data_IF_494156568056
#
_entry.id   IF_494156568056
#
_cell.length_a   1.000
_cell.length_b   1.000
_cell.length_c   1.000
_cell.angle_alpha   90.00
_cell.angle_beta   90.00
_cell.angle_gamma   90.00
#
_symmetry.space_group_name_H-M   'P 1'
#
loop_
_entity.id
_entity.type
_entity.pdbx_description
1 polymer ?
#
# COMPACT_ATOMS: atom_id res chain seq x y z
N UNK A 1 10.41 1.56 -4.75
CA UNK A 1 9.91 0.26 -5.77
C UNK A 1 10.00 -0.82 -4.91
N UNK A 2 8.91 -1.99 -4.67
CA UNK A 2 7.52 -1.96 -5.24
C UNK A 2 6.71 -0.82 -4.41
N UNK A 3 5.68 -0.35 -4.76
CA UNK A 3 5.04 0.44 -4.30
C UNK A 3 3.82 0.89 -5.66
N UNK A 4 2.58 1.45 -4.66
CA UNK A 4 1.51 1.89 -5.71
C UNK A 4 1.99 2.90 -6.67
N UNK A 5 1.91 2.15 -8.00
CA UNK A 5 2.14 3.06 -9.51
C UNK A 5 2.11 4.75 -9.37
N UNK A 6 1.03 4.96 -8.82
CA UNK A 6 0.68 6.22 -8.92
C UNK A 6 1.83 7.04 -8.21
N UNK A 7 3.03 6.76 -7.49
CA UNK A 7 3.36 7.22 -6.31
C UNK A 7 4.75 7.81 -7.40
N UNK A 8 4.87 7.16 -8.33
CA UNK A 8 6.14 7.57 -9.70
C UNK A 8 5.57 7.82 -11.26
N UNK A 9 4.46 7.37 -11.26
CA UNK A 9 3.85 7.22 -12.68
C UNK A 9 3.57 8.86 -13.05
N UNK A 10 2.53 9.39 -11.61
CA UNK A 10 2.16 10.34 -11.90
C UNK A 10 3.39 11.86 -11.88
N UNK A 11 4.04 11.60 -10.72
CA UNK A 11 5.55 12.59 -11.15
C UNK A 11 5.84 12.90 -12.41
N UNK A 12 6.35 11.75 -12.65
CA UNK A 12 6.58 11.48 -14.23
C UNK A 12 5.66 12.22 -15.51
N UNK A 13 5.07 11.76 -15.21
CA UNK A 13 3.64 12.40 -15.99
C UNK A 13 3.42 13.57 -16.56
N UNK A 14 3.77 14.39 -15.02
CA UNK A 14 3.87 15.62 -15.42
C UNK A 14 5.35 16.65 -15.68
N UNK A 15 5.89 15.31 -15.85
CA UNK A 15 7.77 16.28 -16.35
C UNK A 15 8.78 16.08 -14.98
N UNK A 16 8.12 15.96 -14.19
CA UNK A 16 8.84 15.52 -12.86
C UNK A 16 10.33 14.37 -13.05
N UNK A 17 11.40 14.49 -12.13
CA UNK A 17 12.72 13.47 -12.74
C UNK A 17 12.11 12.63 -11.29
N UNK A 18 11.80 11.80 -11.08
CA UNK A 18 11.52 10.09 -10.45
C UNK A 18 12.87 9.60 -9.78
N UNK A 19 13.96 9.52 -8.92
CA UNK A 19 14.29 8.75 -8.16
C UNK A 19 13.75 7.51 -7.35
N UNK A 20 14.50 6.37 -7.63
CA UNK A 20 13.62 5.41 -7.27
C UNK A 20 14.44 3.96 -6.03
N UNK A 21 13.92 4.37 -4.95
CA UNK A 21 14.29 3.89 -3.71
C UNK A 21 13.64 2.03 -3.85
N UNK A 22 14.76 1.34 -3.81
CA UNK A 22 14.34 -0.27 -4.09
C UNK A 22 14.69 -0.38 -2.42
N UNK A 23 13.28 -1.38 -2.43
CA UNK A 23 12.92 -1.94 -1.42
C UNK A 23 12.74 -3.50 -1.88
N UNK A 24 14.07 -4.21 -0.84
CA UNK A 24 14.17 -5.78 -1.00
C UNK A 24 13.61 -6.39 0.50
N UNK A 25 13.12 -7.56 -0.37
CA UNK A 25 12.54 -8.57 0.42
C UNK A 25 13.50 -8.79 1.63
N UNK A 26 15.41 -9.07 1.69
CA UNK A 26 15.87 -9.39 1.98
C UNK A 26 15.88 -8.30 3.36
N UNK A 27 15.35 -7.25 2.84
CA UNK A 27 15.71 -6.00 4.02
C UNK A 27 14.00 -6.06 4.64
N UNK A 28 12.90 -7.02 4.52
CA UNK A 28 11.43 -6.87 4.77
C UNK A 28 11.09 -6.08 4.25
N UNK A 29 11.12 -5.37 2.67
CA UNK A 29 10.41 -4.44 2.19
C UNK A 29 10.98 -2.81 2.78
N UNK A 30 11.89 -2.54 3.82
CA UNK A 30 11.93 -1.76 4.77
C UNK A 30 12.94 -0.46 3.61
N UNK A 31 12.48 0.77 4.02
CA UNK A 31 13.40 1.45 3.44
C UNK A 31 14.76 1.54 3.69
N UNK A 32 16.01 1.28 2.89
CA UNK A 32 17.29 1.57 3.34
C UNK A 32 17.43 3.26 3.30
N UNK A 33 18.22 3.49 4.44
CA UNK A 33 18.25 4.87 4.60
C UNK A 33 19.89 5.79 4.33
N UNK A 34 20.66 4.64 3.96
CA UNK A 34 22.04 5.26 3.49
C UNK A 34 21.68 5.47 1.77
N UNK A 35 20.73 4.24 1.34
CA UNK A 35 20.62 4.62 -0.36
C UNK A 35 19.12 5.90 -0.49
N UNK A 36 18.26 5.90 0.52
CA UNK A 36 17.90 7.29 0.17
C UNK A 36 18.32 8.36 0.71
N UNK A 37 19.28 8.46 1.37
CA UNK A 37 20.18 9.85 1.37
C UNK A 37 21.16 9.93 -0.11
N UNK A 38 21.50 9.16 -0.27
CA UNK A 38 22.29 9.05 -1.88
C UNK A 38 21.88 9.82 -3.07
N UNK A 39 20.36 9.26 -2.79
CA UNK A 39 18.87 9.82 -3.93
C UNK A 39 18.39 11.47 -4.01
N UNK A 40 18.51 11.60 -2.63
CA UNK A 40 18.43 13.47 -2.07
C UNK A 40 19.40 14.04 -2.06
N UNK A 41 19.07 15.42 -2.82
CA UNK A 41 19.77 16.31 -3.06
C UNK A 41 18.93 18.15 -2.99
N UNK A 42 19.49 18.71 -3.22
CA UNK A 42 18.85 20.07 -3.04
C UNK A 42 17.96 20.53 -4.22
N UNK A 43 17.49 19.25 -4.87
CA UNK A 43 16.79 19.63 -6.22
C UNK A 43 15.67 18.58 -5.70
N UNK A 44 15.65 17.99 -4.69
CA UNK A 44 14.61 17.04 -4.30
C UNK A 44 13.46 17.75 -3.25
N UNK A 45 11.99 18.29 -4.07
CA UNK A 45 10.63 18.65 -3.66
C UNK A 45 10.08 17.48 -3.17
N UNK A 46 10.45 16.65 -2.89
CA UNK A 46 9.33 15.94 -2.45
C UNK A 46 9.73 14.17 -2.13
N UNK A 47 9.33 13.62 -1.39
CA UNK A 47 9.81 12.28 -0.80
C UNK A 47 8.30 11.39 -1.02
N UNK A 48 7.57 10.73 -1.56
CA UNK A 48 6.58 10.23 -1.70
C UNK A 48 6.50 8.57 -1.48
N UNK A 49 5.27 8.25 0.02
CA UNK A 49 5.67 6.60 0.55
C UNK A 49 4.26 6.15 0.34
N UNK A 50 4.05 4.92 0.60
CA UNK A 50 2.97 3.84 0.59
C UNK A 50 3.54 3.53 2.09
N UNK A 51 2.45 3.55 3.43
CA UNK A 51 2.39 3.58 4.68
C UNK A 51 1.48 3.34 5.83
N UNK A 52 1.01 1.83 5.23
CA UNK A 52 1.93 0.86 4.95
C UNK A 52 1.97 0.20 3.95
N UNK A 53 2.53 -0.10 3.20
CA UNK A 53 2.62 -0.19 1.60
C UNK A 53 1.78 -0.98 1.11
N UNK A 54 1.70 -1.23 -0.15
CA UNK A 54 0.73 -1.75 -0.95
C UNK A 54 1.79 -1.87 -2.43
N UNK A 55 2.76 -2.96 -2.58
CA UNK A 55 1.74 -4.14 -2.68
C UNK A 55 2.61 -5.23 -1.75
N UNK A 56 3.66 -4.87 -0.84
CA UNK A 56 4.25 -5.72 0.21
C UNK A 56 3.50 -6.05 1.67
N UNK A 57 2.58 -5.01 2.11
CA UNK A 57 2.50 -5.31 3.51
C UNK A 57 3.85 -4.78 4.92
N UNK A 58 4.38 -3.84 3.78
CA UNK A 58 5.28 -3.65 4.91
C UNK A 58 4.70 -2.67 5.83
N UNK A 59 5.48 -2.53 6.80
CA UNK A 59 5.03 -0.93 7.87
C UNK A 59 6.32 -0.01 8.26
N UNK A 60 7.25 0.77 7.53
CA UNK A 60 7.78 1.51 8.19
C UNK A 60 7.83 2.06 9.74
N UNK A 61 8.73 1.51 10.59
CA UNK A 61 8.90 1.95 11.77
C UNK A 61 9.23 3.26 12.34
N UNK A 62 9.07 3.77 13.62
CA UNK A 62 9.05 5.30 13.66
C UNK A 62 10.51 5.97 13.58
N UNK A 63 11.12 4.99 14.30
CA UNK A 63 12.58 5.26 14.23
C UNK A 63 13.01 5.79 12.63
N UNK A 64 13.03 4.68 11.37
CA UNK A 64 13.31 4.67 10.07
C UNK A 64 12.65 5.84 9.83
N UNK A 65 11.11 6.46 10.03
CA UNK A 65 10.49 6.96 9.53
C UNK A 65 10.85 8.40 10.25
N UNK A 66 11.55 8.90 11.22
CA UNK A 66 12.25 9.78 11.84
C UNK A 66 13.40 10.34 10.79
N UNK A 67 14.56 9.14 10.70
CA UNK A 67 15.47 9.11 9.83
C UNK A 67 15.62 9.54 8.72
N UNK A 68 14.21 9.20 7.81
CA UNK A 68 13.77 9.89 6.48
C UNK A 68 13.22 11.00 6.74
N UNK A 69 12.57 11.59 7.44
CA UNK A 69 12.24 12.61 8.11
C UNK A 69 13.27 13.80 8.07
N UNK A 70 14.62 13.89 8.82
CA UNK A 70 15.15 14.61 9.16
C UNK A 70 16.44 14.58 7.48
N UNK A 71 16.36 13.70 6.75
CA UNK A 71 16.93 14.00 5.25
C UNK A 71 16.25 14.56 4.65
N UNK A 72 14.70 14.40 4.24
CA UNK A 72 13.76 15.39 3.84
C UNK A 72 14.02 16.94 4.17
N UNK A 73 13.87 17.27 5.52
CA UNK A 73 14.40 18.46 6.33
C UNK A 73 15.52 19.00 5.70
N UNK A 74 16.16 18.25 6.09
CA UNK A 74 18.24 18.59 4.87
C UNK A 74 17.87 19.59 3.75
N UNK A 75 16.63 19.05 3.40
CA UNK A 75 16.97 19.44 1.66
C UNK A 75 15.76 20.45 1.50
N UNK A 76 14.88 20.92 2.65
CA UNK A 76 13.77 20.86 2.56
C UNK A 76 12.51 20.86 1.76
N UNK A 77 12.25 19.36 1.87
CA UNK A 77 11.44 18.45 1.02
C UNK A 77 10.34 18.46 1.65
N UNK A 78 9.60 17.91 0.80
CA UNK A 78 7.84 17.56 1.73
C UNK A 78 8.07 15.64 1.82
N UNK A 79 7.30 15.28 2.53
CA UNK A 79 6.67 14.07 2.59
C UNK A 79 5.53 13.77 2.15
N UNK A 80 4.87 13.08 0.94
CA UNK A 80 3.53 12.99 0.53
C UNK A 80 3.57 11.09 1.26
N UNK A 81 2.94 10.69 2.34
CA UNK A 81 2.50 9.73 2.93
C UNK A 81 1.14 9.11 2.82
N UNK A 82 1.06 8.33 1.80
CA UNK A 82 -0.28 7.33 1.78
C UNK A 82 -0.84 6.51 2.73
N UNK A 83 -1.52 6.99 3.88
CA UNK A 83 -1.42 6.37 4.36
C UNK A 83 -3.14 5.51 4.40
N UNK A 84 -3.18 5.09 3.32
CA UNK A 84 -4.96 4.39 3.27
C UNK A 84 -5.19 2.93 4.44
N UNK A 85 -3.85 2.66 4.25
CA UNK A 85 -3.90 1.13 5.23
C UNK A 85 -3.87 1.67 6.79
N UNK A 86 -3.65 2.60 7.25
CA UNK A 86 -3.31 3.05 8.38
C UNK A 86 -4.64 3.03 9.38
N UNK A 87 -4.47 2.17 10.69
CA UNK A 87 -5.11 1.72 11.32
C UNK A 87 -5.53 0.54 11.56
N UNK A 88 -4.72 -0.31 10.77
CA UNK A 88 -5.04 -1.88 10.72
C UNK A 88 -3.87 -2.35 10.73
N UNK A 89 -3.15 -2.81 11.77
CA UNK A 89 -1.91 -3.80 12.25
C UNK A 89 -2.40 -5.16 12.78
N UNK A 90 -1.01 -5.66 13.03
CA UNK A 90 -1.39 -7.17 13.54
C UNK A 90 -1.32 -6.88 14.99
N UNK A 91 -0.65 -5.97 15.95
CA UNK A 91 -0.60 -5.54 17.43
C UNK A 91 -1.71 -4.84 17.76
N UNK A 92 -2.56 -4.43 17.01
CA UNK A 92 -3.59 -2.94 17.30
C UNK A 92 -3.01 -2.18 17.26
N UNK A 93 -1.50 -2.02 17.01
CA UNK A 93 -1.52 0.03 17.22
C UNK A 93 -1.61 0.55 16.32
N UNK A 94 -2.32 1.58 16.53
CA UNK A 94 -2.37 3.11 15.46
C UNK A 94 -0.71 3.48 15.20
N UNK A 95 -0.73 3.44 13.45
CA UNK A 95 0.38 3.95 13.49
C UNK A 95 0.43 5.45 13.22
N UNK A 96 1.67 5.89 13.49
CA UNK A 96 1.72 7.49 13.40
C UNK A 96 1.77 7.80 12.09
N UNK A 97 0.80 9.21 11.76
CA UNK A 97 0.71 10.04 10.83
C UNK A 97 2.02 10.56 10.35
N UNK A 98 2.43 11.24 9.08
CA UNK A 98 3.67 11.64 8.94
C UNK A 98 3.12 13.26 9.34
N UNK A 99 1.68 13.73 9.74
CA UNK A 99 1.90 15.17 9.35
C UNK A 99 1.71 15.20 11.69
N UNK A 100 1.73 13.87 12.00
CA UNK A 100 2.10 13.87 13.33
C UNK A 100 3.58 13.97 13.82
N UNK A 101 4.34 13.79 12.77
CA UNK A 101 6.16 13.60 12.50
C UNK A 101 6.81 14.93 12.37
N UNK A 102 5.84 15.54 11.10
CA UNK A 102 6.93 16.32 10.29
C UNK A 102 5.86 17.83 9.45
N UNK A 103 6.42 18.65 10.02
CA UNK A 103 6.06 20.07 9.88
C UNK A 103 5.44 20.24 7.90
N UNK A 104 6.23 19.50 7.12
CA UNK A 104 5.94 19.56 5.63
C UNK A 104 5.34 17.97 5.74
N UNK A 105 4.88 17.58 5.94
CA UNK A 105 3.88 16.01 6.36
C UNK A 105 2.80 16.31 5.23
N UNK A 106 2.62 15.22 4.71
CA UNK A 106 1.14 15.61 3.71
C UNK A 106 0.82 13.88 3.68
N UNK A 107 -0.44 13.45 4.58
CA UNK A 107 -1.08 12.41 4.66
C UNK A 107 -1.85 11.97 3.68
N UNK A 108 -2.30 11.23 3.25
CA UNK A 108 -3.54 10.79 1.84
C UNK A 108 -3.98 9.51 2.54
N UNK A 109 -5.64 9.57 2.97
CA UNK A 109 -6.01 8.99 3.46
C UNK A 109 -7.75 8.55 2.66
N UNK A 110 -8.24 7.80 2.96
CA UNK A 110 -9.62 6.62 2.15
C UNK A 110 -10.17 6.05 2.57
N UNK A 111 -11.70 5.94 2.37
CA UNK A 111 -12.81 5.10 2.98
C UNK A 111 -12.87 3.46 2.19
N UNK A 112 -11.90 3.70 1.60
CA UNK A 112 -11.71 2.47 0.29
C UNK A 112 -11.42 1.12 0.90
N UNK A 113 -10.40 1.49 1.67
CA UNK A 113 -9.37 0.23 2.16
C UNK A 113 -9.74 -0.06 3.90
N UNK A 114 -9.33 0.44 4.62
CA UNK A 114 -9.65 0.48 6.37
C UNK A 114 -11.02 0.47 6.72
N UNK A 115 -11.81 1.02 5.72
CA UNK A 115 -12.98 1.26 6.22
C UNK A 115 -14.10 0.43 5.46
N UNK A 116 -13.30 -0.14 4.69
CA UNK A 116 -14.61 -0.81 3.56
C UNK A 116 -15.14 -0.37 2.42
N UNK A 117 -15.36 1.22 2.28
CA UNK A 117 -16.48 2.02 1.85
C UNK A 117 -16.12 2.54 0.48
N UNK A 118 -15.22 1.30 -0.63
CA UNK A 118 -14.80 2.07 -1.46
C UNK A 118 -15.57 2.45 -2.64
N UNK A 119 -16.84 2.04 -2.30
CA UNK A 119 -17.94 2.43 -3.42
C UNK A 119 -18.10 4.28 -3.13
N UNK A 120 -18.03 4.60 -1.93
CA UNK A 120 -18.09 5.64 -1.38
C UNK A 120 -17.49 6.86 -2.02
N UNK A 121 -16.27 6.44 -3.07
CA UNK A 121 -15.18 7.95 -3.28
C UNK A 121 -14.70 9.02 -2.53
N UNK A 122 -14.68 8.87 -1.22
CA UNK A 122 -14.22 9.40 -0.68
C UNK A 122 -13.25 9.29 0.10
N UNK A 123 -12.33 10.39 0.51
CA UNK A 123 -11.03 10.23 1.09
C UNK A 123 -10.41 11.95 1.08
N UNK A 124 -9.22 11.97 1.92
CA UNK A 124 -8.79 13.30 2.40
C UNK A 124 -7.40 13.51 2.24
N UNK A 125 -6.72 14.55 2.26
CA UNK A 125 -5.24 15.09 2.39
C UNK A 125 -5.58 15.75 3.71
N UNK A 126 -4.32 15.35 4.12
CA UNK A 126 -4.44 16.66 5.39
C UNK A 126 -2.89 16.74 5.31
N UNK A 127 -2.44 18.40 5.69
CA UNK A 127 -1.24 18.58 6.12
C UNK A 127 -1.12 19.96 7.08
N UNK A 128 0.01 20.39 8.16
CA UNK A 128 -0.31 21.83 8.46
C UNK A 128 0.46 23.00 7.74
N UNK A 129 0.77 22.75 6.52
CA UNK A 129 0.74 23.85 5.93
C UNK A 129 -0.04 24.23 4.76
N UNK A 130 -0.45 25.53 5.62
CA UNK A 130 -1.83 26.37 5.03
C UNK A 130 -1.90 26.43 3.21
N UNK A 131 -0.74 26.76 2.89
CA UNK A 131 -0.25 27.24 1.66
C UNK A 131 -0.36 26.00 0.39
N UNK A 132 -0.35 24.78 1.36
CA UNK A 132 -0.66 23.92 0.35
C UNK A 132 -1.83 23.53 0.30
N UNK A 133 -2.32 23.48 1.85
CA UNK A 133 -4.16 23.49 1.27
C UNK A 133 -4.60 24.28 0.87
N UNK A 134 -4.71 25.75 0.13
CA UNK A 134 -5.12 27.14 -0.39
C UNK A 134 -4.99 26.38 -2.01
N UNK A 135 -3.89 25.63 -2.37
CA UNK A 135 -3.35 25.55 -3.70
C UNK A 135 -4.33 24.42 -3.62
N UNK A 136 -4.01 23.24 -3.14
CA UNK A 136 -5.33 22.23 -3.41
C UNK A 136 -6.89 22.52 -3.89
N UNK A 137 -7.27 23.20 -2.89
CA UNK A 137 -8.48 23.92 -2.47
C UNK A 137 -8.93 24.82 -4.28
N UNK A 138 -7.87 25.34 -4.64
CA UNK A 138 -7.78 26.35 -5.84
C UNK A 138 -7.99 24.98 -7.26
N UNK A 139 -7.21 24.07 -6.99
CA UNK A 139 -7.33 22.99 -8.05
C UNK A 139 -8.38 22.34 -7.96
N UNK A 140 -9.22 21.94 -6.94
CA UNK A 140 -10.38 21.01 -6.46
C UNK A 140 -11.22 21.56 -7.29
N UNK A 141 -11.77 22.91 -7.60
CA UNK A 141 -12.73 24.08 -7.85
C UNK A 141 -12.54 23.40 -9.70
N UNK A 142 -11.64 23.00 -10.45
CA UNK A 142 -11.15 22.73 -11.37
C UNK A 142 -11.32 21.24 -11.97
N UNK A 143 -11.67 20.48 -11.01
CA UNK A 143 -11.71 19.11 -11.04
C UNK A 143 -13.13 18.52 -10.00
N UNK A 144 -13.00 18.49 -8.98
CA UNK A 144 -14.00 17.97 -8.26
C UNK A 144 -15.17 18.60 -7.76
N UNK A 145 -14.94 19.93 -7.17
CA UNK A 145 -15.51 20.91 -7.08
C UNK A 145 -16.16 20.59 -5.55
N UNK A 146 -16.85 19.41 -5.35
CA UNK A 146 -17.19 19.23 -3.88
C UNK A 146 -17.29 17.76 -4.44
N UNK A 147 -17.41 16.88 -2.82
CA UNK A 147 -17.63 15.46 -2.98
C UNK A 147 -19.39 15.10 -2.35
N UNK A 148 -19.86 14.34 -3.21
CA UNK A 148 -21.42 14.08 -2.45
C UNK A 148 -21.76 14.55 -1.17
N UNK A 149 -23.07 15.05 -1.18
CA UNK A 149 -23.25 14.99 0.09
C UNK A 149 -23.33 13.73 1.04
N UNK A 150 -24.18 12.90 0.26
CA UNK A 150 -24.52 11.45 0.91
C UNK A 150 -23.42 10.83 1.38
N UNK A 151 -22.39 10.89 0.45
CA UNK A 151 -20.92 10.25 0.71
C UNK A 151 -20.06 11.16 1.85
N UNK A 152 -20.36 12.22 1.94
CA UNK A 152 -19.55 12.77 3.17
C UNK A 152 -20.19 12.64 4.43
N UNK A 153 -21.19 12.92 4.28
CA UNK A 153 -22.51 12.04 5.39
C UNK A 153 -22.51 10.96 6.01
N UNK A 154 -22.23 9.86 5.26
CA UNK A 154 -21.79 8.55 5.29
C UNK A 154 -20.24 8.44 5.93
N UNK A 155 -19.49 9.42 5.30
CA UNK A 155 -17.90 9.07 5.96
C UNK A 155 -18.10 9.61 7.68
N UNK A 156 -18.39 10.73 7.76
CA UNK A 156 -18.83 11.24 8.58
C UNK A 156 -19.12 10.26 9.54
N UNK A 157 -20.12 9.03 9.14
CA UNK A 157 -20.44 7.86 10.17
C UNK A 157 -19.68 7.47 10.56
N UNK A 158 -18.82 6.89 9.62
CA UNK A 158 -17.83 5.91 9.52
C UNK A 158 -16.99 5.92 10.44
N UNK A 159 -16.52 7.60 10.61
CA UNK A 159 -15.55 8.11 10.98
C UNK A 159 -15.46 8.01 12.53
N UNK A 160 -17.31 8.23 12.76
CA UNK A 160 -17.83 8.30 13.86
C UNK A 160 -17.64 6.96 14.99
N UNK A 161 -17.73 5.83 14.06
CA UNK A 161 -17.36 5.03 14.58
C UNK A 161 -16.23 3.72 13.57
N UNK A 162 -15.42 4.32 13.82
CA UNK A 162 -14.08 3.73 13.27
C UNK A 162 -13.58 2.55 14.29
N UNK A 163 -13.83 3.05 15.26
CA UNK A 163 -12.98 1.80 16.22
C UNK A 163 -14.03 0.45 15.87
N UNK A 164 -15.18 -0.07 15.37
CA UNK A 164 -15.93 -1.39 15.35
C UNK A 164 -15.75 -1.68 14.41
N UNK A 165 -15.53 -0.72 13.35
CA UNK A 165 -15.03 -0.82 11.55
C UNK A 165 -13.98 -1.53 11.74
N UNK A 166 -13.03 -1.15 12.54
CA UNK A 166 -11.27 -1.26 12.51
C UNK A 166 -11.31 -2.68 12.98
N UNK A 167 -11.92 -2.58 14.33
CA UNK A 167 -11.89 -4.32 14.96
C UNK A 167 -12.84 -5.38 13.92
N UNK A 168 -13.80 -4.86 13.13
CA UNK A 168 -14.09 -5.88 12.22
C UNK A 168 -13.16 -6.46 11.34
N UNK A 169 -12.45 -5.28 11.12
CA UNK A 169 -11.48 -5.91 9.27
C UNK A 169 -10.64 -6.41 10.24
N UNK A 170 -9.83 -5.92 11.19
CA UNK A 170 -8.63 -6.21 11.70
C UNK A 170 -8.50 -8.10 11.81
N UNK A 171 -10.15 -8.59 12.24
CA UNK A 171 -10.53 -9.68 12.62
C UNK A 171 -10.60 -10.87 11.60
N UNK A 172 -10.86 -9.86 10.31
CA UNK A 172 -10.92 -10.68 8.91
C UNK A 172 -9.57 -10.37 8.37
N UNK A 173 -8.85 -9.58 8.22
CA UNK A 173 -7.40 -9.42 8.18
C UNK A 173 -6.18 -10.62 8.84
N UNK A 174 -6.29 -10.75 10.17
CA UNK A 174 -5.71 -11.61 11.00
C UNK A 174 -6.11 -13.07 10.70
N UNK A 175 -7.29 -13.45 10.67
CA UNK A 175 -7.85 -14.87 10.02
C UNK A 175 -6.68 -14.98 8.58
N UNK A 176 -7.57 -14.06 7.84
CA UNK A 176 -7.13 -14.29 6.54
C UNK A 176 -5.48 -14.38 6.04
N UNK A 177 -5.02 -13.62 6.73
CA UNK A 177 -3.33 -14.10 7.15
C UNK A 177 -3.12 -15.17 7.36
N UNK A 178 -3.52 -15.87 8.52
CA UNK A 178 -3.21 -17.11 9.01
C UNK A 178 -3.54 -18.19 8.13
N UNK A 179 -4.62 -17.65 6.91
CA UNK A 179 -4.69 -18.79 6.11
C UNK A 179 -4.07 -18.87 4.88
N UNK A 180 -3.15 -17.70 4.60
CA UNK A 180 -2.20 -17.67 3.52
C UNK A 180 -0.71 -18.26 3.92
N UNK A 181 -0.08 -17.52 5.36
CA UNK A 181 1.18 -17.73 6.14
C UNK A 181 0.69 -19.53 6.11
N UNK A 182 -0.06 -20.54 6.61
CA UNK A 182 -0.16 -21.60 6.56
C UNK A 182 -0.39 -22.53 5.09
N UNK A 183 -0.50 -21.53 4.05
CA UNK A 183 -0.83 -22.00 2.79
C UNK A 183 0.25 -21.87 1.83
N UNK A 184 1.56 -20.70 2.48
CA UNK A 184 2.71 -20.44 2.09
C UNK A 184 3.48 -21.57 2.62
N UNK A 185 3.58 -21.78 3.87
CA UNK A 185 4.42 -22.87 4.69
C UNK A 185 4.19 -24.40 3.80
N UNK A 186 3.01 -24.55 3.42
CA UNK A 186 2.49 -26.21 3.00
C UNK A 186 2.55 -26.15 1.71
N UNK A 187 2.74 -25.05 0.81
CA UNK A 187 2.78 -25.13 -0.69
C UNK A 187 4.41 -25.37 -0.84
N UNK A 188 5.16 -26.16 -1.74
CA UNK A 188 6.45 -26.08 -2.21
C UNK A 188 6.11 -25.18 -3.22
N UNK A 189 7.62 -24.79 -3.67
CA UNK A 189 8.02 -24.09 -4.66
C UNK A 189 7.24 -22.37 -4.82
N UNK A 190 6.82 -22.12 -3.03
CA UNK A 190 6.06 -20.28 -3.12
C UNK A 190 7.07 -19.77 -1.74
N UNK A 191 7.54 -18.74 -2.03
CA UNK A 191 7.31 -18.39 -0.55
C UNK A 191 7.22 -16.66 -0.50
N UNK A 192 7.21 -15.79 0.83
CA UNK A 192 7.38 -14.19 0.84
C UNK A 192 7.70 -13.61 2.09
N UNK A 193 7.71 -12.55 2.09
CA UNK A 193 7.64 -11.85 3.44
C UNK A 193 6.71 -11.30 3.69
N UNK A 194 6.48 -12.27 5.07
CA UNK A 194 5.43 -12.21 5.85
C UNK A 194 4.47 -10.79 5.94
N UNK A 195 3.56 -10.39 5.41
CA UNK A 195 2.87 -8.55 5.73
C UNK A 195 2.45 -8.26 6.80
N UNK A 196 3.15 -7.42 7.57
CA UNK A 196 3.35 -6.95 8.91
C UNK A 196 1.82 -5.74 9.04
N UNK A 197 1.43 -5.32 7.94
CA UNK A 197 0.19 -4.68 7.75
C UNK A 197 -0.39 -4.74 6.48
N UNK A 198 -1.52 -3.54 6.05
CA UNK A 198 -2.36 -3.83 5.10
C UNK A 198 -2.99 -4.68 4.61
N UNK A 199 -3.83 -5.01 3.30
CA UNK A 199 -4.53 -6.02 2.61
C UNK A 199 -3.89 -6.64 2.01
N UNK A 200 -2.31 -6.81 1.00
CA UNK A 200 -1.51 -7.32 0.20
C UNK A 200 -0.29 -7.89 0.41
N UNK A 201 -0.31 -9.07 0.15
CA UNK A 201 1.05 -9.62 0.12
C UNK A 201 1.52 -10.30 -1.25
N UNK A 202 3.28 -9.55 -1.39
CA UNK A 202 3.77 -10.10 -2.61
C UNK A 202 3.90 -12.10 -2.28
N UNK A 203 3.60 -12.59 -3.47
CA UNK A 203 3.82 -14.32 -3.32
C UNK A 203 4.72 -14.52 -4.41
N UNK A 204 6.10 -14.93 -3.75
CA UNK A 204 6.81 -15.76 -5.12
C UNK A 204 6.63 -16.69 -5.32
N UNK A 205 6.96 -17.59 -6.60
CA UNK A 205 7.23 -18.28 -7.45
C UNK A 205 8.06 -19.11 -7.83
N UNK A 206 8.37 -20.10 -8.13
CA UNK A 206 9.98 -21.54 -8.44
C UNK A 206 9.50 -21.42 -9.69
N UNK A 207 8.57 -21.00 -10.48
CA UNK A 207 8.45 -21.35 -12.17
C UNK A 207 9.07 -20.12 -12.76
N UNK A 208 9.78 -20.74 -13.85
CA UNK A 208 10.23 -19.89 -15.11
C UNK A 208 8.85 -19.55 -16.26
N UNK A 209 7.66 -18.72 -15.57
CA UNK A 209 6.85 -18.21 -16.32
C UNK A 209 6.95 -16.62 -16.10
N UNK A 210 6.43 -15.86 -17.04
CA UNK A 210 6.93 -14.05 -16.62
C UNK A 210 5.36 -14.44 -15.39
N UNK A 211 5.57 -13.17 -14.68
CA UNK A 211 4.09 -12.72 -14.13
C UNK A 211 2.72 -12.81 -14.99
N UNK A 212 3.22 -12.07 -15.94
CA UNK A 212 2.07 -11.84 -16.64
C UNK A 212 1.18 -12.75 -17.12
N UNK A 213 2.37 -13.88 -17.67
CA UNK A 213 1.35 -14.93 -18.31
C UNK A 213 0.94 -15.71 -17.36
N UNK A 214 1.48 -15.83 -16.74
CA UNK A 214 1.05 -16.74 -15.30
C UNK A 214 -0.13 -15.85 -14.92
N UNK A 215 -0.56 -15.29 -14.47
CA UNK A 215 -1.60 -14.27 -14.20
C UNK A 215 -3.01 -14.58 -15.16
N UNK A 216 -2.25 -14.42 -16.54
CA UNK A 216 -3.50 -14.77 -17.34
C UNK A 216 -3.89 -16.23 -17.40
N UNK A 217 -2.71 -17.27 -17.16
CA UNK A 217 -3.39 -18.73 -17.18
C UNK A 217 -4.06 -18.62 -16.05
N UNK A 218 -3.55 -18.56 -14.95
CA UNK A 218 -4.14 -18.41 -13.79
C UNK A 218 -5.90 -18.04 -14.27
N UNK A 219 -6.58 -16.80 -15.12
CA UNK A 219 -7.83 -16.65 -15.13
C UNK A 219 -8.43 -17.55 -15.83
N UNK A 220 -7.67 -17.82 -17.05
CA UNK A 220 -8.41 -19.10 -18.24
C UNK A 220 -8.29 -20.33 -17.24
N UNK A 221 -7.36 -20.77 -16.92
CA UNK A 221 -7.64 -22.14 -16.12
C UNK A 221 -8.29 -22.26 -15.13
N UNK A 222 -8.08 -21.94 -14.19
CA UNK A 222 -8.24 -21.70 -12.99
C UNK A 222 -9.76 -20.74 -12.14
N UNK A 223 -9.76 -19.89 -13.13
CA UNK A 223 -10.63 -18.55 -12.58
C UNK A 223 -10.36 -17.56 -11.81
N UNK A 224 -8.90 -17.48 -11.61
CA UNK A 224 -7.94 -16.75 -10.48
C UNK A 224 -7.67 -15.59 -11.37
N UNK A 225 -7.91 -14.43 -10.26
CA UNK A 225 -7.43 -13.20 -10.84
C UNK A 225 -6.00 -12.46 -9.99
N UNK A 226 -5.30 -12.59 -10.06
CA UNK A 226 -3.65 -11.85 -8.45
C UNK A 226 -3.43 -10.87 -10.16
N UNK A 227 -2.74 -9.33 -9.11
CA UNK A 227 -2.01 -8.96 -9.88
C UNK A 227 -0.37 -9.32 -10.15
N UNK A 228 0.07 -9.30 -11.53
CA UNK A 228 1.48 -10.19 -11.70
C UNK A 228 2.82 -9.08 -10.94
N UNK A 229 3.35 -9.32 -10.68
CA UNK A 229 4.69 -9.32 -10.30
C UNK A 229 5.22 -7.51 -11.19
N UNK A 230 4.47 -7.98 -12.34
CA UNK A 230 5.75 -6.93 -13.73
C UNK A 230 4.61 -5.57 -13.31
N UNK A 231 3.66 -5.66 -12.71
CA UNK A 231 2.96 -4.70 -12.51
C UNK A 231 3.81 -3.50 -11.27
N UNK A 232 4.55 -3.83 -10.89
CA UNK A 232 5.13 -3.38 -9.60
C UNK A 232 6.58 -3.51 -9.92
N UNK A 233 7.32 -3.93 -11.01
CA UNK A 233 8.75 -3.91 -11.82
C UNK A 233 9.09 -5.21 -11.25
N UNK A 234 8.60 -6.15 -10.80
CA UNK A 234 8.95 -7.30 -9.84
C UNK A 234 8.64 -8.36 -10.73
N UNK A 235 9.66 -8.97 -11.32
CA UNK A 235 9.24 -10.49 -11.77
C UNK A 235 9.16 -11.67 -10.42
N UNK A 236 8.78 -13.10 -10.87
CA UNK A 236 8.99 -14.25 -10.37
C UNK A 236 7.85 -13.98 -9.05
N UNK A 237 7.48 -13.28 -9.15
CA UNK A 237 5.87 -12.96 -7.79
C UNK A 237 4.76 -12.73 -8.60
N UNK A 238 3.51 -12.65 -7.56
CA UNK A 238 2.35 -12.11 -7.72
C UNK A 238 1.13 -11.37 -6.53
N UNK A 239 0.55 -10.76 -6.99
CA UNK A 239 0.42 -9.99 -5.43
C UNK A 239 -1.03 -10.36 -5.21
N UNK A 240 -1.05 -11.12 -4.18
CA UNK A 240 -2.44 -11.35 -3.41
C UNK A 240 -2.98 -10.56 -2.57
N UNK A 241 -4.55 -10.00 -2.66
CA UNK A 241 -5.45 -8.98 -2.08
C UNK A 241 -5.84 -10.76 -0.90
N UNK A 242 -6.00 -9.98 0.78
CA UNK A 242 -6.34 -11.37 1.24
C UNK A 242 -7.60 -10.91 2.51
N UNK A 243 -8.16 -9.61 2.31
CA UNK A 243 -9.47 -8.67 3.09
C UNK A 243 -10.20 -9.10 2.33
N UNK A 244 -10.74 -10.08 2.18
CA UNK A 244 -12.42 -10.77 1.69
C UNK A 244 -12.71 -11.92 2.41
N UNK A 245 -13.94 -12.41 1.73
CA UNK A 245 -14.30 -13.86 2.39
C UNK A 245 -12.92 -15.20 2.89
N UNK A 246 -12.81 -15.08 3.99
CA UNK A 246 -12.12 -16.40 4.20
C UNK A 246 -12.11 -17.35 3.19
N UNK A 247 -13.09 -18.45 2.88
CA UNK A 247 -13.60 -19.36 2.40
C UNK A 247 -12.62 -19.10 0.66
N UNK A 248 -13.48 -18.02 0.45
CA UNK A 248 -13.33 -18.01 -1.12
C UNK A 248 -11.68 -17.79 -1.08
N UNK A 249 -11.19 -17.03 -0.28
CA UNK A 249 -9.11 -16.99 -0.06
C UNK A 249 -8.72 -18.55 -0.24
N UNK A 250 -9.30 -19.61 0.80
CA UNK A 250 -8.94 -21.04 0.86
C UNK A 250 -8.64 -21.54 -0.65
N UNK A 251 -9.60 -21.21 -0.98
CA UNK A 251 -10.40 -21.91 -2.14
C UNK A 251 -9.38 -21.26 -3.42
N UNK A 252 -9.39 -20.49 -3.54
CA UNK A 252 -8.25 -19.68 -4.22
C UNK A 252 -6.86 -20.04 -3.88
N UNK A 253 -6.28 -20.02 -3.19
CA UNK A 253 -5.00 -20.46 -3.00
C UNK A 253 -4.93 -21.75 -2.84
N UNK A 254 -5.56 -23.15 -3.12
CA UNK A 254 -5.95 -24.14 -3.61
C UNK A 254 -5.67 -24.29 -4.65
N UNK A 255 -6.27 -23.91 -5.65
CA UNK A 255 -6.64 -23.54 -6.87
C UNK A 255 -5.25 -23.30 -7.31
N UNK A 256 -4.51 -22.05 -6.81
CA UNK A 256 -2.72 -21.94 -7.22
C UNK A 256 -2.32 -22.51 -7.13
N UNK A 257 -2.24 -23.79 -5.61
CA UNK A 257 -1.20 -24.89 -5.22
C UNK A 257 -1.62 -25.58 -6.52
N UNK A 258 -2.53 -26.57 -7.09
CA UNK A 258 -3.13 -26.87 -7.74
C UNK A 258 -1.88 -26.71 -9.66
N UNK A 259 -2.37 -25.25 -9.72
CA UNK A 259 -2.04 -24.54 -10.97
C UNK A 259 -0.57 -24.87 -10.93
N UNK A 260 0.61 -24.43 -9.54
CA UNK A 260 2.00 -24.67 -9.86
C UNK A 260 2.46 -26.07 -9.84
N UNK A 261 1.32 -27.06 -9.47
CA UNK A 261 1.91 -28.41 -9.11
C UNK A 261 1.76 -29.03 -10.98
N UNK A 262 0.97 -28.24 -11.69
CA UNK A 262 0.43 -29.15 -13.07
C UNK A 262 1.49 -28.54 -14.02
N UNK A 263 2.25 -27.59 -13.57
CA UNK A 263 3.21 -26.45 -14.98
C UNK A 263 4.82 -26.52 -14.11
#
# INVERSE_FOLDING_TARGET
MPTYQQHYSIPESIGAEVRILQLRPENNFLPDIEELKSLVDENTKMITLNNPDNPTGSWIPKAEMEAMIEIARSVDAYILCDEVYRGISEDGSYMHSIVDLYEKGISVGSMSKIFSLAGLRMGWIATRDMDVIHQIHERRDYDTISCGVLDDMLAGLALAHKEKIFERNRAILLKNREILDKWVQETEGVHYVKPVAGTTALVYYDKDIPSYDLCVRLIREKGLLFTPGSCFEMEGCVRIGYAFDSKLLAQGLEKFAEFLREN
#
